data_IF_916848998638
#
_entry.id   IF_916848998638
#
_cell.length_a   1.000
_cell.length_b   1.000
_cell.length_c   1.000
_cell.angle_alpha   90.00
_cell.angle_beta   90.00
_cell.angle_gamma   90.00
#
_symmetry.space_group_name_H-M   'P 1'
#
loop_
_entity.id
_entity.type
_entity.pdbx_description
1 polymer ?
#
# COMPACT_ATOMS: atom_id res chain seq x y z
N UNK A 1 -6.65 -11.96 23.97
CA UNK A 1 -6.45 -10.95 22.50
C UNK A 1 -7.36 -11.61 21.63
N UNK A 2 -8.51 -10.73 21.22
CA UNK A 2 -9.61 -11.10 20.24
C UNK A 2 -8.59 -11.74 18.46
N UNK A 3 -8.67 -12.80 17.84
CA UNK A 3 -8.85 -12.82 16.61
C UNK A 3 -9.12 -12.27 15.66
N UNK A 4 -9.03 -11.91 14.53
CA UNK A 4 -9.06 -10.95 13.72
C UNK A 4 -8.90 -10.97 12.16
N UNK A 5 -9.09 -12.09 11.31
CA UNK A 5 -9.39 -12.13 10.09
C UNK A 5 -8.82 -11.09 9.38
N UNK A 6 -8.13 -10.11 8.94
CA UNK A 6 -8.42 -9.08 8.36
C UNK A 6 -8.16 -9.27 6.83
N UNK A 7 -9.19 -8.95 6.11
CA UNK A 7 -9.45 -9.12 5.11
C UNK A 7 -7.99 -8.69 4.33
N UNK A 8 -7.57 -9.02 3.20
CA UNK A 8 -6.70 -8.58 1.90
C UNK A 8 -7.17 -7.21 1.29
N UNK A 9 -6.32 -5.77 1.37
CA UNK A 9 -7.39 -5.47 -0.07
C UNK A 9 -8.16 -5.76 -1.03
N UNK A 10 -9.36 -5.81 -1.07
CA UNK A 10 -9.82 -6.29 -1.66
C UNK A 10 -10.13 -5.45 -3.21
N UNK A 11 -8.89 -5.39 -3.80
CA UNK A 11 -8.69 -4.66 -5.14
C UNK A 11 -9.75 -4.53 -6.01
N UNK A 12 -11.31 -3.70 -5.30
CA UNK A 12 -12.19 -3.76 -6.49
C UNK A 12 -11.24 -1.95 -6.85
N UNK A 13 -10.40 -2.11 -7.61
CA UNK A 13 -10.33 -1.13 -8.27
C UNK A 13 -11.20 -0.25 -8.91
N UNK A 14 -11.52 0.95 -8.87
CA UNK A 14 -13.01 1.42 -9.75
C UNK A 14 -12.01 1.50 -11.28
N UNK A 15 -13.06 1.25 -12.39
CA UNK A 15 -12.53 0.63 -14.06
C UNK A 15 -13.37 1.40 -13.93
N UNK A 16 -13.79 2.13 -15.64
CA UNK A 16 -14.01 2.32 -16.63
C UNK A 16 -15.43 2.44 -16.45
N UNK A 17 -16.27 1.02 -15.90
CA UNK A 17 -17.19 0.40 -15.90
C UNK A 17 -17.86 0.18 -14.70
N UNK A 18 -17.26 1.12 -13.67
CA UNK A 18 -17.62 1.03 -12.42
C UNK A 18 -18.56 1.88 -12.56
N UNK A 19 -19.94 1.59 -11.59
CA UNK A 19 -20.94 2.09 -11.80
C UNK A 19 -21.23 3.64 -10.93
N UNK A 20 -21.78 4.67 -10.85
CA UNK A 20 -21.52 5.66 -10.26
C UNK A 20 -22.90 5.54 -9.06
N UNK A 21 -23.76 4.85 -9.39
CA UNK A 21 -24.51 4.51 -8.39
C UNK A 21 -23.86 3.23 -7.29
N UNK A 22 -23.38 2.42 -7.46
CA UNK A 22 -22.08 1.61 -6.24
C UNK A 22 -21.47 2.27 -5.78
N UNK A 23 -20.72 3.95 -5.91
CA UNK A 23 -20.12 4.77 -5.69
C UNK A 23 -21.00 5.90 -4.57
N UNK A 24 -22.07 5.89 -4.84
CA UNK A 24 -22.86 6.58 -4.08
C UNK A 24 -22.75 7.98 -4.79
N UNK A 25 -22.74 8.43 -5.71
CA UNK A 25 -22.39 9.01 -6.79
C UNK A 25 -23.48 10.01 -6.84
N UNK A 26 -24.26 10.96 -6.91
CA UNK A 26 -26.09 11.58 -6.91
C UNK A 26 -26.03 12.88 -7.50
N UNK A 27 -25.06 13.60 -8.24
CA UNK A 27 -24.86 14.82 -8.98
C UNK A 27 -24.85 14.90 -10.34
N UNK A 28 -25.58 15.42 -11.10
CA UNK A 28 -26.10 15.97 -12.17
C UNK A 28 -25.03 16.88 -13.19
N UNK A 29 -24.27 17.68 -12.38
CA UNK A 29 -23.11 18.67 -12.99
C UNK A 29 -21.89 18.77 -12.20
N UNK A 30 -20.85 18.92 -12.88
CA UNK A 30 -19.19 19.13 -11.36
C UNK A 30 -18.53 20.71 -12.55
N UNK A 31 -18.40 21.15 -11.67
CA UNK A 31 -17.36 22.28 -11.80
C UNK A 31 -16.40 22.58 -11.45
N UNK A 32 -15.34 22.21 -12.60
CA UNK A 32 -14.24 22.90 -12.68
C UNK A 32 -13.52 24.19 -13.01
N UNK A 33 -12.88 25.10 -12.03
CA UNK A 33 -11.92 26.19 -11.85
C UNK A 33 -10.57 25.86 -12.40
N UNK A 34 -10.51 26.37 -13.46
CA UNK A 34 -8.90 26.57 -13.82
C UNK A 34 -8.47 28.02 -13.86
N UNK A 35 -7.68 28.43 -12.84
CA UNK A 35 -7.22 30.15 -13.00
C UNK A 35 -9.15 30.52 -12.77
N UNK A 36 -9.08 31.87 -13.78
CA UNK A 36 -10.00 32.72 -13.53
C UNK A 36 -11.31 31.81 -14.43
N UNK A 37 -10.78 30.96 -14.75
CA UNK A 37 -12.10 30.46 -15.93
C UNK A 37 -12.85 29.51 -15.18
N UNK A 38 -14.39 28.76 -15.34
CA UNK A 38 -15.19 27.95 -15.07
C UNK A 38 -15.99 27.32 -16.06
N UNK A 39 -15.66 25.58 -15.79
CA UNK A 39 -16.05 25.11 -17.16
C UNK A 39 -17.55 24.32 -16.07
N UNK A 40 -18.17 23.68 -16.50
CA UNK A 40 -19.78 23.14 -15.91
C UNK A 40 -19.34 21.80 -16.52
N UNK A 41 -19.43 20.98 -15.97
CA UNK A 41 -19.17 19.83 -16.87
C UNK A 41 -20.77 18.88 -16.61
N UNK A 42 -21.63 18.37 -17.64
CA UNK A 42 -22.62 17.60 -17.33
C UNK A 42 -22.82 16.57 -17.09
N UNK A 43 -22.99 16.13 -16.54
CA UNK A 43 -23.06 14.33 -15.87
C UNK A 43 -24.57 14.13 -15.92
N UNK A 44 -25.52 14.54 -16.21
CA UNK A 44 -26.98 14.40 -16.56
C UNK A 44 -26.94 13.25 -17.68
N UNK A 45 -26.64 11.67 -17.22
CA UNK A 45 -26.71 10.36 -18.26
C UNK A 45 -25.05 10.02 -18.07
N UNK A 46 -24.54 9.98 -17.11
CA UNK A 46 -23.27 9.26 -17.03
C UNK A 46 -23.69 8.32 -15.57
N UNK A 47 -23.24 7.31 -16.37
CA UNK A 47 -23.95 6.18 -15.82
C UNK A 47 -22.64 5.19 -14.83
N UNK A 48 -21.44 5.21 -15.36
CA UNK A 48 -20.10 4.70 -15.08
C UNK A 48 -18.98 5.76 -14.43
N UNK A 49 -18.14 5.57 -14.45
CA UNK A 49 -16.30 6.31 -14.28
C UNK A 49 -16.29 6.57 -15.53
N UNK A 50 -15.95 5.96 -16.09
CA UNK A 50 -16.40 6.08 -17.87
C UNK A 50 -17.08 6.93 -18.49
N UNK A 51 -17.98 7.25 -18.07
CA UNK A 51 -18.50 8.29 -18.34
C UNK A 51 -18.54 9.29 -18.36
N UNK A 52 -17.91 10.04 -16.72
CA UNK A 52 -17.74 10.82 -16.04
C UNK A 52 -15.86 11.33 -17.05
N UNK A 53 -15.35 10.45 -17.22
CA UNK A 53 -14.19 11.07 -18.04
C UNK A 53 -14.50 11.32 -19.18
N UNK A 54 -15.00 10.64 -19.89
CA UNK A 54 -15.68 11.27 -21.25
C UNK A 54 -16.42 12.65 -21.09
N UNK A 55 -17.22 12.54 -20.00
CA UNK A 55 -17.68 14.01 -19.98
C UNK A 55 -16.83 15.45 -19.57
N UNK A 56 -15.75 15.06 -18.49
CA UNK A 56 -14.77 16.01 -18.14
C UNK A 56 -13.77 16.22 -19.71
N UNK A 57 -13.72 15.33 -20.63
CA UNK A 57 -12.74 15.60 -21.78
C UNK A 57 -14.04 16.12 -23.07
N UNK A 58 -15.01 16.14 -22.74
CA UNK A 58 -15.91 16.88 -23.92
C UNK A 58 -16.34 18.31 -23.20
N UNK A 59 -16.16 18.86 -21.85
CA UNK A 59 -16.08 20.10 -21.21
C UNK A 59 -15.17 20.97 -21.73
N UNK A 60 -14.38 21.28 -22.79
CA UNK A 60 -12.97 21.74 -22.90
C UNK A 60 -12.74 22.21 -22.12
N UNK A 61 -12.48 22.18 -20.70
CA UNK A 61 -11.36 22.24 -20.24
C UNK A 61 -10.20 22.06 -20.26
N UNK A 62 -8.81 22.66 -19.86
CA UNK A 62 -7.66 21.82 -20.05
C UNK A 62 -7.30 21.14 -18.84
N UNK A 63 -7.83 20.07 -18.87
CA UNK A 63 -7.92 18.96 -17.33
C UNK A 63 -8.48 17.82 -18.23
N UNK A 64 -7.45 16.69 -17.90
CA UNK A 64 -7.33 15.56 -18.15
C UNK A 64 -7.59 14.83 -16.79
N UNK A 65 -8.73 13.91 -17.09
CA UNK A 65 -9.31 13.22 -16.16
C UNK A 65 -9.00 11.42 -15.99
N UNK A 66 -8.30 11.03 -15.30
CA UNK A 66 -8.08 9.56 -15.22
C UNK A 66 -8.01 8.67 -13.83
N UNK A 67 -8.28 7.07 -14.06
CA UNK A 67 -8.29 6.82 -13.04
C UNK A 67 -6.69 6.65 -12.15
N UNK A 68 -6.50 7.12 -11.02
CA UNK A 68 -5.33 6.59 -10.74
C UNK A 68 -4.61 5.19 -10.46
N UNK A 69 -3.17 4.95 -10.63
CA UNK A 69 -2.53 3.59 -10.70
C UNK A 69 -2.88 3.03 -9.39
N UNK A 70 -3.12 3.32 -8.70
CA UNK A 70 -3.80 2.34 -7.28
C UNK A 70 -5.62 2.12 -7.69
N UNK A 71 -6.28 2.78 -8.46
CA UNK A 71 -7.39 2.15 -9.10
C UNK A 71 -8.13 3.00 -8.03
N UNK A 72 -8.17 3.78 -6.53
CA UNK A 72 -8.76 4.22 -5.58
C UNK A 72 -9.18 5.53 -5.79
N UNK A 73 -9.39 6.02 -7.18
CA UNK A 73 -9.86 7.58 -7.53
C UNK A 73 -9.82 7.77 -8.43
N UNK A 74 -10.36 8.91 -8.79
CA UNK A 74 -10.21 9.35 -10.38
C UNK A 74 -9.10 11.21 -9.89
N UNK A 75 -7.78 11.09 -10.63
CA UNK A 75 -7.38 12.03 -10.60
C UNK A 75 -7.60 12.94 -11.87
N UNK A 76 -7.27 14.59 -11.75
CA UNK A 76 -7.69 15.34 -12.70
C UNK A 76 -6.25 16.33 -12.77
N UNK A 77 -5.68 16.29 -13.91
CA UNK A 77 -4.47 17.10 -14.43
C UNK A 77 -4.40 17.88 -15.13
N UNK A 78 -4.16 18.70 -15.20
CA UNK A 78 -4.12 20.31 -15.92
C UNK A 78 -3.24 20.15 -17.45
N UNK A 79 -3.86 20.11 -18.24
CA UNK A 79 -3.04 19.61 -19.78
C UNK A 79 -2.31 20.82 -20.19
N UNK A 80 -2.57 21.77 -19.54
CA UNK A 80 -1.79 23.37 -20.06
C UNK A 80 -1.02 23.78 -18.63
N UNK A 81 0.18 24.90 -18.10
CA UNK A 81 0.18 25.60 -17.11
C UNK A 81 -0.69 26.56 -16.53
N UNK A 82 -1.54 26.53 -15.45
CA UNK A 82 -2.28 26.98 -15.28
C UNK A 82 -2.08 27.37 -13.82
N UNK A 83 -2.20 28.61 -13.16
CA UNK A 83 -2.22 29.12 -11.93
C UNK A 83 -2.44 28.45 -10.43
N UNK A 84 -4.21 28.05 -11.00
CA UNK A 84 -4.44 27.39 -10.09
C UNK A 84 -5.36 26.34 -10.90
N UNK A 85 -5.94 25.12 -9.70
CA UNK A 85 -7.24 23.86 -10.51
C UNK A 85 -7.90 23.87 -9.24
N UNK A 86 -9.05 24.63 -9.09
CA UNK A 86 -9.31 23.70 -7.61
C UNK A 86 -11.24 23.10 -8.91
N UNK A 87 -11.78 22.47 -7.80
CA UNK A 87 -12.85 21.52 -7.72
C UNK A 87 -13.85 21.82 -6.37
N UNK A 88 -14.81 22.70 -6.93
CA UNK A 88 -15.51 23.50 -5.89
C UNK A 88 -17.27 21.94 -5.76
N UNK A 89 -17.53 21.36 -6.37
CA UNK A 89 -18.56 20.60 -6.46
C UNK A 89 -18.19 19.10 -6.47
N UNK A 90 -16.67 18.48 -5.71
CA UNK A 90 -16.39 17.21 -5.30
C UNK A 90 -16.80 16.69 -4.36
N UNK A 91 -17.42 17.16 -3.20
CA UNK A 91 -18.01 17.20 -1.84
C UNK A 91 -19.45 16.89 -2.26
N UNK A 92 -19.75 17.42 -3.21
CA UNK A 92 -21.80 17.57 -3.59
C UNK A 92 -21.93 16.23 -4.45
N UNK A 93 -21.17 15.98 -4.97
CA UNK A 93 -21.22 14.75 -6.46
C UNK A 93 -20.92 13.90 -5.92
N UNK A 94 -19.32 13.61 -5.33
CA UNK A 94 -18.91 12.31 -4.88
C UNK A 94 -18.80 11.78 -3.19
N UNK A 95 -20.12 12.50 -2.71
CA UNK A 95 -20.46 12.54 -1.26
C UNK A 95 -18.74 12.22 -0.40
N UNK A 96 -18.85 12.45 1.00
CA UNK A 96 -17.97 12.06 1.75
C UNK A 96 -17.10 11.01 1.76
N UNK A 97 -17.56 9.90 1.01
CA UNK A 97 -17.23 8.69 0.90
C UNK A 97 -16.50 7.89 -0.51
N UNK A 98 -16.90 8.79 -1.54
CA UNK A 98 -16.10 8.81 -3.48
C UNK A 98 -14.76 9.14 -3.30
N UNK A 99 -14.08 10.19 -2.38
CA UNK A 99 -12.66 10.44 -2.05
C UNK A 99 -11.87 10.35 -1.22
N UNK A 100 -12.09 8.87 -0.57
CA UNK A 100 -11.18 8.10 -0.02
C UNK A 100 -11.17 6.85 0.08
N UNK A 101 -10.70 5.91 -0.52
CA UNK A 101 -10.89 4.33 -0.82
C UNK A 101 -11.95 3.92 -1.29
N UNK A 102 -11.76 2.99 -2.32
CA UNK A 102 -12.59 2.21 -3.17
C UNK A 102 -13.38 1.25 -1.83
N UNK A 103 -14.69 1.69 -1.48
CA UNK A 103 -15.29 1.26 0.12
C UNK A 103 -16.08 0.41 -0.70
N UNK A 104 -16.08 -0.97 -0.50
CA UNK A 104 -16.69 -2.24 -0.01
C UNK A 104 -17.68 -1.65 0.97
N UNK A 105 -18.85 -1.44 -0.08
CA UNK A 105 -20.15 -1.13 0.38
C UNK A 105 -21.53 -2.39 0.83
N UNK A 106 -22.39 -2.24 2.12
CA UNK A 106 -23.13 -3.50 1.95
C UNK A 106 -24.42 -3.66 1.31
N UNK A 107 -24.56 -2.95 -0.22
CA UNK A 107 -25.07 -2.64 -1.47
C UNK A 107 -24.31 -3.20 -2.31
N UNK A 108 -23.14 -3.40 -2.13
CA UNK A 108 -21.64 -3.83 -3.18
C UNK A 108 -22.34 -5.13 -3.74
N UNK A 109 -22.13 -5.62 -4.96
CA UNK A 109 -22.66 -7.13 -5.59
C UNK A 109 -21.69 -7.53 -4.98
N UNK A 110 -21.46 -9.19 -5.07
CA UNK A 110 -20.46 -9.78 -4.80
C UNK A 110 -19.98 -10.29 -6.20
N UNK A 111 -20.45 -10.25 -7.48
CA UNK A 111 -20.24 -9.81 -8.74
C UNK A 111 -19.15 -9.11 -8.60
N UNK A 112 -19.56 -8.14 -8.85
CA UNK A 112 -18.61 -6.66 -8.67
C UNK A 112 -17.35 -6.72 -7.96
N UNK A 113 -17.64 -7.53 -6.96
CA UNK A 113 -15.92 -8.33 -6.01
C UNK A 113 -15.06 -9.18 -6.99
N UNK A 114 -15.74 -9.51 -7.64
CA UNK A 114 -15.00 -10.86 -8.46
C UNK A 114 -15.56 -12.62 -7.92
N UNK A 115 -16.80 -12.36 -7.19
CA UNK A 115 -17.13 -13.67 -7.16
C UNK A 115 -18.39 -13.43 -7.94
N UNK A 116 -18.60 -14.44 -8.90
CA UNK A 116 -19.32 -14.51 -10.07
C UNK A 116 -20.63 -15.76 -9.56
N UNK A 117 -20.36 -16.59 -8.53
CA UNK A 117 -20.90 -17.62 -8.22
C UNK A 117 -20.29 -18.53 -7.15
N UNK A 118 -20.95 -17.62 -5.98
CA UNK A 118 -20.65 -17.65 -4.77
C UNK A 118 -20.89 -19.01 -4.38
N UNK A 119 -20.32 -19.98 -3.56
CA UNK A 119 -20.23 -21.28 -3.56
C UNK A 119 -20.29 -21.79 -1.77
N UNK A 120 -19.41 -22.35 -1.60
CA UNK A 120 -19.66 -22.77 0.02
C UNK A 120 -18.12 -22.69 1.02
N UNK A 121 -18.44 -21.65 1.55
CA UNK A 121 -17.41 -20.94 2.53
C UNK A 121 -17.34 -21.63 3.97
N UNK A 122 -16.43 -22.39 4.09
CA UNK A 122 -16.30 -22.80 5.39
C UNK A 122 -15.35 -21.98 6.14
N UNK A 123 -16.36 -21.73 7.59
CA UNK A 123 -15.71 -21.49 8.80
C UNK A 123 -15.35 -22.25 9.75
N UNK A 124 -14.11 -22.04 10.69
CA UNK A 124 -13.56 -22.30 11.58
C UNK A 124 -13.33 -21.44 12.31
N UNK A 125 -14.06 -21.69 13.86
CA UNK A 125 -13.39 -20.84 15.20
C UNK A 125 -13.72 -21.71 16.10
N UNK A 126 -12.62 -21.85 16.82
CA UNK A 126 -12.47 -22.34 18.15
C UNK A 126 -12.32 -23.78 17.74
N UNK A 127 -12.02 -24.63 16.38
CA UNK A 127 -11.51 -25.66 16.04
C UNK A 127 -13.56 -26.54 15.56
N UNK A 128 -14.37 -25.81 16.16
CA UNK A 128 -15.77 -25.70 15.46
C UNK A 128 -15.73 -25.53 13.86
N UNK A 129 -15.99 -26.38 13.06
CA UNK A 129 -16.33 -26.24 11.34
C UNK A 129 -17.62 -25.88 11.29
N UNK A 130 -17.89 -25.18 10.47
CA UNK A 130 -19.01 -24.58 10.02
C UNK A 130 -18.96 -24.18 8.62
N UNK A 131 -19.76 -25.18 7.72
CA UNK A 131 -19.90 -25.11 5.86
C UNK A 131 -21.19 -24.30 5.60
N UNK A 132 -20.98 -22.89 5.40
CA UNK A 132 -22.25 -22.00 5.04
C UNK A 132 -22.44 -21.89 3.15
N UNK A 133 -23.38 -21.85 2.59
CA UNK A 133 -23.76 -22.04 1.28
C UNK A 133 -24.14 -20.62 1.23
N UNK A 134 -23.47 -20.57 0.25
CA UNK A 134 -23.66 -18.59 0.17
C UNK A 134 -24.19 -18.50 -1.43
N UNK A 135 -24.78 -19.81 -2.15
CA UNK A 135 -25.13 -19.67 -3.52
C UNK A 135 -26.09 -18.53 -3.88
N UNK A 136 -26.89 -18.20 -2.58
CA UNK A 136 -28.26 -17.86 -2.94
C UNK A 136 -27.94 -15.77 -2.32
N UNK A 137 -26.44 -15.85 -2.16
CA UNK A 137 -25.82 -14.35 -1.89
C UNK A 137 -25.35 -13.34 -3.23
N UNK A 138 -26.30 -12.45 -2.95
CA UNK A 138 -26.06 -11.14 -3.98
C UNK A 138 -25.14 -10.37 -3.93
N UNK A 139 -25.69 -9.80 -2.42
CA UNK A 139 -24.73 -8.64 -2.13
C UNK A 139 -23.28 -8.92 -0.96
N UNK A 140 -22.68 -7.59 -0.72
CA UNK A 140 -22.05 -8.12 0.70
C UNK A 140 -22.65 -7.97 2.01
N UNK A 141 -23.71 -7.24 2.01
CA UNK A 141 -24.94 -7.41 3.09
C UNK A 141 -25.36 -8.43 3.21
N UNK A 142 -25.45 -9.67 2.42
CA UNK A 142 -26.17 -11.41 1.86
C UNK A 142 -24.73 -12.23 2.93
N UNK A 143 -24.03 -11.95 1.91
CA UNK A 143 -22.80 -12.44 2.89
C UNK A 143 -22.49 -12.05 4.39
N UNK A 144 -22.07 -11.26 4.71
CA UNK A 144 -21.98 -10.55 6.12
C UNK A 144 -23.10 -11.40 7.03
N UNK A 145 -24.76 -11.16 6.71
CA UNK A 145 -25.65 -11.47 7.58
C UNK A 145 -25.27 -13.04 7.35
N UNK A 146 -25.11 -13.54 6.69
CA UNK A 146 -25.03 -15.03 6.29
C UNK A 146 -24.15 -15.80 7.28
N UNK A 147 -22.79 -15.07 7.82
CA UNK A 147 -22.04 -15.52 8.40
C UNK A 147 -22.34 -15.28 10.17
N UNK A 148 -22.82 -14.30 10.07
CA UNK A 148 -23.51 -13.83 11.57
C UNK A 148 -24.59 -14.28 11.97
N UNK A 149 -25.11 -15.02 11.45
CA UNK A 149 -26.21 -15.95 11.62
C UNK A 149 -25.76 -16.88 11.98
N UNK A 150 -25.42 -17.24 11.12
CA UNK A 150 -25.04 -19.28 10.60
C UNK A 150 -23.77 -19.81 11.56
N UNK A 151 -22.98 -18.83 11.86
CA UNK A 151 -21.29 -19.13 12.52
C UNK A 151 -21.64 -18.51 13.73
N UNK A 152 -21.56 -19.18 14.51
CA UNK A 152 -21.21 -19.19 16.66
C UNK A 152 -20.26 -18.62 16.35
N UNK A 153 -20.35 -17.08 17.09
CA UNK A 153 -19.38 -16.06 17.97
C UNK A 153 -18.46 -15.91 17.14
N UNK A 154 -18.64 -15.85 15.77
CA UNK A 154 -18.46 -15.14 14.63
C UNK A 154 -18.63 -14.03 14.37
N UNK A 155 -18.09 -12.77 14.03
CA UNK A 155 -19.00 -11.57 14.18
C UNK A 155 -18.02 -10.91 12.60
N UNK A 156 -18.54 -11.28 11.17
CA UNK A 156 -17.90 -10.39 9.83
C UNK A 156 -18.63 -8.96 9.98
N UNK A 157 -17.76 -8.13 9.67
CA UNK A 157 -17.81 -6.71 8.98
C UNK A 157 -16.97 -5.93 7.86
N UNK A 158 -17.69 -4.63 7.95
CA UNK A 158 -16.86 -4.14 6.91
C UNK A 158 -15.39 -3.33 7.48
N UNK A 159 -14.22 -3.13 7.51
CA UNK A 159 -13.53 -2.81 8.21
C UNK A 159 -13.20 -0.92 8.11
N UNK A 160 -12.89 -0.39 8.92
CA UNK A 160 -12.85 1.11 8.99
C UNK A 160 -13.13 2.21 8.25
N UNK A 161 -12.20 1.67 7.35
CA UNK A 161 -11.67 2.27 5.84
C UNK A 161 -12.00 1.63 4.79
N UNK A 162 -13.03 0.70 5.05
CA UNK A 162 -13.74 0.12 3.79
C UNK A 162 -13.52 -0.78 2.72
N UNK A 163 -11.81 -1.38 2.90
CA UNK A 163 -11.21 -1.46 1.98
C UNK A 163 -11.31 -3.21 2.07
N UNK A 164 -11.63 -3.30 3.17
CA UNK A 164 -11.98 -5.43 3.09
C UNK A 164 -12.89 -5.73 3.89
N UNK A 165 -13.39 -6.74 4.36
CA UNK A 165 -14.04 -7.80 5.03
C UNK A 165 -13.49 -7.87 6.12
N UNK A 166 -13.55 -8.32 7.09
CA UNK A 166 -13.03 -8.97 8.49
C UNK A 166 -13.81 -9.70 9.36
N UNK A 167 -13.25 -10.83 9.63
CA UNK A 167 -13.76 -11.44 10.55
C UNK A 167 -13.28 -11.55 12.03
N UNK A 168 -13.83 -11.33 12.72
CA UNK A 168 -13.74 -11.23 14.31
C UNK A 168 -14.28 -12.69 15.08
N UNK A 169 -13.41 -13.20 16.27
CA UNK A 169 -14.36 -14.06 16.75
C UNK A 169 -14.57 -13.04 18.10
N UNK A 170 -16.12 -13.91 18.59
CA UNK A 170 -16.05 -13.52 20.07
C UNK A 170 -15.49 -14.22 21.06
N UNK A 171 -14.96 -15.53 21.17
CA UNK A 171 -13.74 -15.90 21.95
C UNK A 171 -12.59 -15.48 22.17
N UNK A 172 -12.08 -15.97 23.19
CA UNK A 172 -10.68 -15.74 24.07
C UNK A 172 -10.08 -16.74 23.51
N UNK A 173 -10.08 -17.41 22.38
CA UNK A 173 -9.30 -18.55 21.91
C UNK A 173 -8.56 -18.14 20.21
N UNK A 174 -8.17 -18.99 19.83
CA UNK A 174 -6.52 -18.44 18.77
C UNK A 174 -7.17 -18.92 17.41
N UNK A 175 -8.15 -20.09 17.20
CA UNK A 175 -8.29 -20.48 15.12
C UNK A 175 -9.95 -19.66 14.72
N UNK A 176 -9.15 -18.73 14.31
CA UNK A 176 -10.32 -18.25 12.90
C UNK A 176 -9.63 -18.09 11.62
N UNK A 177 -10.09 -19.24 11.18
CA UNK A 177 -10.04 -19.64 9.59
C UNK A 177 -11.22 -19.49 8.82
N UNK A 178 -11.35 -19.19 7.03
CA UNK A 178 -11.81 -19.25 6.23
C UNK A 178 -11.51 -20.01 5.02
N UNK A 179 -12.36 -21.08 4.28
CA UNK A 179 -11.31 -21.96 3.28
C UNK A 179 -12.82 -21.79 2.11
N UNK A 180 -12.32 -21.79 1.18
CA UNK A 180 -13.38 -21.84 0.25
C UNK A 180 -13.63 -23.43 -0.35
N UNK A 181 -14.74 -23.53 -0.64
CA UNK A 181 -15.60 -25.64 -0.83
C UNK A 181 -15.85 -25.36 -2.38
N UNK A 182 -16.39 -26.40 -2.75
CA UNK A 182 -16.57 -27.04 -3.90
C UNK A 182 -16.51 -26.00 -5.07
N UNK A 183 -15.36 -25.16 -5.10
CA UNK A 183 -14.84 -24.46 -6.40
C UNK A 183 -15.24 -22.79 -6.35
N UNK A 184 -15.94 -22.63 -5.04
CA UNK A 184 -15.88 -21.03 -4.79
C UNK A 184 -14.29 -20.40 -4.35
N UNK A 185 -14.85 -18.49 -5.02
CA UNK A 185 -13.17 -18.01 -4.92
C UNK A 185 -13.64 -16.74 -3.88
N UNK A 186 -15.07 -17.06 -2.73
CA UNK A 186 -14.97 -16.12 -1.79
C UNK A 186 -14.09 -15.79 -0.77
N UNK A 187 -13.35 -16.73 -0.34
CA UNK A 187 -12.15 -16.71 0.65
C UNK A 187 -10.85 -15.91 -0.14
N UNK A 188 -10.74 -16.67 -1.44
CA UNK A 188 -9.81 -16.32 -2.12
C UNK A 188 -9.73 -14.57 -2.40
N UNK A 189 -11.08 -14.00 -2.98
CA UNK A 189 -11.41 -12.92 -3.41
C UNK A 189 -11.24 -11.74 -2.70
N UNK A 190 -11.92 -12.01 -1.18
CA UNK A 190 -12.07 -11.07 0.13
C UNK A 190 -10.88 -11.36 1.06
N UNK A 191 -9.99 -12.05 0.78
CA UNK A 191 -8.70 -12.48 1.25
C UNK A 191 -8.51 -12.69 2.57
N UNK A 192 -9.92 -13.90 2.68
CA UNK A 192 -9.85 -14.46 3.83
C UNK A 192 -8.74 -15.88 3.54
N UNK A 193 -8.63 -16.25 2.78
CA UNK A 193 -7.59 -17.11 2.05
C UNK A 193 -6.21 -17.44 2.50
N UNK A 194 -6.01 -16.21 3.03
CA UNK A 194 -4.49 -16.12 4.14
C UNK A 194 -4.94 -16.22 5.06
N UNK A 195 -4.65 -18.01 4.77
CA UNK A 195 -4.25 -18.23 6.21
C UNK A 195 -3.04 -17.16 6.52
N UNK A 196 -3.54 -16.26 7.25
CA UNK A 196 -2.48 -15.19 7.79
C UNK A 196 -2.09 -16.17 9.19
N UNK A 197 -1.25 -17.56 8.98
CA UNK A 197 0.16 -17.37 9.74
C UNK A 197 1.17 -16.49 8.76
N UNK A 198 0.19 -15.06 8.86
CA UNK A 198 1.72 -13.95 8.91
C UNK A 198 2.69 -14.23 9.98
N UNK A 199 4.49 -14.58 9.43
CA UNK A 199 5.00 -14.31 9.75
C UNK A 199 5.23 -13.86 11.29
N UNK A 200 4.69 -14.49 12.30
CA UNK A 200 4.64 -14.11 13.56
C UNK A 200 5.80 -14.72 14.60
N UNK A 201 6.31 -14.27 15.18
CA UNK A 201 7.23 -14.78 16.22
C UNK A 201 6.46 -15.72 16.74
N UNK A 202 5.13 -15.16 17.10
CA UNK A 202 4.35 -16.10 17.90
C UNK A 202 4.12 -17.40 17.59
N UNK A 203 4.32 -17.68 15.84
CA UNK A 203 4.64 -19.39 15.20
C UNK A 203 6.05 -20.42 15.94
N UNK A 204 6.31 -19.01 15.88
CA UNK A 204 8.06 -19.84 17.19
C UNK A 204 8.17 -19.61 18.77
N UNK A 205 6.37 -19.07 19.27
CA UNK A 205 6.31 -18.79 20.19
C UNK A 205 6.69 -17.61 20.78
N UNK A 206 6.96 -17.07 20.32
CA UNK A 206 7.96 -15.05 20.53
C UNK A 206 6.40 -14.46 20.73
N UNK A 207 5.95 -14.26 21.73
CA UNK A 207 4.60 -13.13 21.41
C UNK A 207 4.66 -11.93 22.11
N UNK A 208 6.53 -12.03 22.57
CA UNK A 208 6.49 -10.43 22.60
C UNK A 208 8.24 -10.39 22.88
N UNK A 209 8.66 -9.43 22.02
CA UNK A 209 10.02 -9.30 22.32
C UNK A 209 10.92 -9.49 23.16
N UNK A 210 11.76 -10.59 23.33
CA UNK A 210 12.54 -11.47 23.85
C UNK A 210 11.65 -12.23 24.85
N UNK A 211 10.27 -12.69 24.84
CA UNK A 211 9.96 -13.96 25.47
C UNK A 211 9.54 -15.36 24.58
N UNK A 212 9.68 -16.57 25.05
CA UNK A 212 9.30 -17.86 23.94
C UNK A 212 8.66 -17.92 25.47
N UNK A 213 7.18 -18.76 25.02
CA UNK A 213 5.95 -19.20 25.53
C UNK A 213 5.39 -20.24 24.94
N UNK A 214 6.15 -21.19 25.48
CA UNK A 214 5.59 -22.66 24.91
C UNK A 214 4.02 -22.95 24.79
N UNK A 215 3.63 -22.38 25.61
CA UNK A 215 1.81 -22.46 25.64
C UNK A 215 0.92 -22.11 24.72
N UNK A 216 1.83 -21.50 23.58
CA UNK A 216 0.69 -20.98 22.35
C UNK A 216 0.32 -21.95 21.49
N UNK A 217 -0.58 -21.53 21.03
CA UNK A 217 -1.49 -22.99 20.03
C UNK A 217 -1.07 -23.57 18.73
N UNK A 218 -0.11 -22.85 18.56
CA UNK A 218 0.70 -23.50 17.57
C UNK A 218 1.81 -22.81 17.10
N UNK A 219 3.13 -23.82 17.72
CA UNK A 219 4.59 -23.37 17.61
C UNK A 219 5.38 -25.28 17.74
N UNK A 220 6.46 -24.19 17.08
CA UNK A 220 7.40 -25.77 17.13
C UNK A 220 7.96 -26.14 18.96
N UNK A 221 7.78 -25.61 19.51
CA UNK A 221 8.37 -26.08 21.07
C UNK A 221 6.86 -26.34 21.83
N UNK A 222 5.56 -26.06 21.13
CA UNK A 222 4.50 -26.96 21.70
C UNK A 222 4.43 -28.43 20.81
N UNK A 223 4.92 -28.80 19.36
CA UNK A 223 5.39 -29.77 18.46
C UNK A 223 6.22 -30.41 19.11
N UNK A 224 7.39 -29.85 20.15
CA UNK A 224 8.51 -30.55 20.84
C UNK A 224 7.85 -31.30 22.01
N UNK A 225 7.04 -30.42 22.94
CA UNK A 225 6.26 -30.57 24.11
C UNK A 225 5.57 -31.70 23.65
N UNK A 226 4.79 -31.89 22.76
CA UNK A 226 3.61 -32.94 22.32
C UNK A 226 4.34 -33.96 21.81
N UNK A 227 5.45 -34.00 21.69
CA UNK A 227 6.71 -35.46 20.88
C UNK A 227 6.95 -35.94 22.25
N UNK A 228 7.30 -34.78 23.05
CA UNK A 228 7.88 -35.48 24.53
C UNK A 228 6.41 -35.84 25.67
N UNK A 229 5.81 -35.72 24.88
CA UNK A 229 4.22 -36.48 25.99
C UNK A 229 3.97 -37.79 24.98
N UNK A 230 3.94 -37.55 23.88
CA UNK A 230 3.49 -39.12 23.11
C UNK A 230 4.69 -39.68 23.22
N UNK A 231 6.11 -39.85 23.31
CA UNK A 231 6.98 -40.52 23.81
C UNK A 231 7.35 -41.14 25.02
N UNK A 232 6.64 -40.36 25.89
CA UNK A 232 6.22 -40.76 27.46
C UNK A 232 4.92 -41.80 28.03
N UNK A 233 4.13 -41.35 27.02
CA UNK A 233 2.71 -42.02 27.58
C UNK A 233 2.97 -43.28 27.18
N UNK A 234 2.46 -44.14 27.79
CA UNK A 234 2.48 -45.86 27.33
C UNK A 234 1.58 -46.21 26.85
N UNK A 235 0.49 -45.66 26.60
CA UNK A 235 -0.75 -45.59 25.66
C UNK A 235 -0.67 -44.99 24.10
N UNK A 236 0.37 -44.84 23.86
CA UNK A 236 0.32 -43.80 22.49
C UNK A 236 0.79 -45.00 21.48
N UNK A 237 0.15 -44.82 20.40
CA UNK A 237 -0.28 -45.46 19.24
C UNK A 237 0.85 -44.73 18.28
N UNK A 238 1.22 -45.95 16.98
CA UNK A 238 1.86 -45.49 16.00
C UNK A 238 1.15 -43.95 15.33
N UNK A 239 -0.15 -44.41 15.36
CA UNK A 239 -0.78 -42.94 14.93
C UNK A 239 -0.83 -41.74 15.08
N UNK A 240 -0.51 -41.57 16.51
CA UNK A 240 -0.22 -40.45 17.26
C UNK A 240 1.41 -39.82 17.16
N UNK A 241 2.00 -40.94 16.96
CA UNK A 241 3.71 -40.57 16.52
C UNK A 241 3.70 -39.81 15.27
N UNK A 242 3.07 -40.48 14.58
CA UNK A 242 3.09 -39.81 12.91
C UNK A 242 2.35 -38.72 12.72
N UNK A 243 1.14 -38.43 13.58
CA UNK A 243 0.68 -36.77 13.68
C UNK A 243 1.71 -35.66 14.06
N UNK A 244 2.31 -35.97 15.03
CA UNK A 244 3.52 -35.31 15.73
C UNK A 244 4.36 -34.82 14.94
N UNK A 245 4.99 -35.93 14.16
CA UNK A 245 5.72 -36.14 12.95
C UNK A 245 5.39 -34.91 11.86
N UNK A 246 4.51 -35.03 11.27
CA UNK A 246 3.82 -33.91 10.42
C UNK A 246 3.39 -33.29 10.83
N UNK A 247 3.29 -32.63 11.52
CA UNK A 247 3.19 -31.30 12.41
C UNK A 247 4.67 -30.52 12.66
N UNK A 248 5.62 -31.25 13.02
CA UNK A 248 7.37 -30.90 13.27
C UNK A 248 7.76 -31.01 12.21
N UNK A 249 7.63 -31.56 11.10
CA UNK A 249 7.89 -31.36 9.21
C UNK A 249 7.03 -30.04 8.93
N UNK A 250 5.92 -29.41 9.13
CA UNK A 250 5.48 -28.73 8.80
C UNK A 250 6.19 -27.18 9.75
N UNK A 251 6.38 -27.48 10.82
CA UNK A 251 6.80 -26.47 11.85
C UNK A 251 8.48 -25.87 11.27
N UNK A 252 8.90 -27.17 10.12
CA UNK A 252 10.23 -26.71 10.03
C UNK A 252 10.45 -26.02 8.57
N UNK A 253 9.21 -26.40 7.83
CA UNK A 253 9.17 -26.22 6.35
C UNK A 253 8.65 -24.16 6.80
N UNK A 254 8.06 -24.00 7.55
CA UNK A 254 7.72 -22.39 8.10
C UNK A 254 8.79 -22.09 8.65
N UNK A 255 9.92 -22.54 9.42
CA UNK A 255 11.29 -21.94 9.79
C UNK A 255 12.04 -21.63 7.74
N UNK A 256 12.19 -22.79 7.32
CA UNK A 256 12.68 -22.70 6.73
C UNK A 256 12.53 -21.64 5.80
N UNK A 257 10.99 -21.42 5.09
CA UNK A 257 10.59 -19.92 4.09
C UNK A 257 11.07 -18.70 5.13
N UNK A 258 10.53 -18.41 6.67
CA UNK A 258 11.23 -17.46 6.81
C UNK A 258 12.56 -17.44 6.80
N UNK A 259 13.30 -18.11 7.20
CA UNK A 259 14.81 -17.86 6.63
C UNK A 259 15.28 -17.73 5.26
N UNK A 260 14.30 -17.91 3.82
CA UNK A 260 14.45 -17.50 2.88
C UNK A 260 14.10 -15.94 2.57
N UNK A 261 12.73 -15.55 3.45
CA UNK A 261 12.48 -14.73 3.66
C UNK A 261 13.26 -13.69 4.00
N UNK A 262 14.06 -13.95 4.81
CA UNK A 262 14.84 -13.38 5.55
C UNK A 262 16.37 -12.99 4.36
N UNK A 263 16.47 -13.82 3.90
CA UNK A 263 17.67 -14.05 3.22
C UNK A 263 17.52 -13.03 1.97
N UNK A 264 15.99 -13.19 1.41
CA UNK A 264 15.77 -12.09 0.64
C UNK A 264 15.82 -10.85 0.79
N UNK A 265 15.58 -10.04 1.89
CA UNK A 265 14.87 -8.76 3.01
C UNK A 265 17.05 -8.31 2.50
N UNK A 266 17.79 -9.53 3.29
CA UNK A 266 19.37 -9.39 3.51
C UNK A 266 19.78 -8.85 2.09
N UNK A 267 19.25 -9.63 1.01
CA UNK A 267 19.99 -9.05 -0.72
C UNK A 267 19.32 -7.79 -0.56
N UNK A 268 18.48 -7.29 -0.46
CA UNK A 268 17.65 -6.51 -0.96
C UNK A 268 18.63 -5.34 -0.16
N UNK A 269 18.67 -5.45 1.05
CA UNK A 269 19.21 -4.46 2.05
C UNK A 269 20.66 -4.03 1.65
N UNK A 270 21.46 -5.23 1.34
CA UNK A 270 22.62 -4.95 0.69
C UNK A 270 22.62 -4.25 -0.65
N UNK A 271 22.04 -4.16 -1.80
CA UNK A 271 21.59 -3.95 -3.34
C UNK A 271 21.63 -2.57 -2.46
N UNK A 272 20.29 -2.16 -1.63
CA UNK A 272 20.62 -1.07 -1.39
C UNK A 272 21.30 -0.12 -0.81
N UNK A 273 22.56 -0.51 0.05
CA UNK A 273 23.80 -0.28 0.24
C UNK A 273 24.61 -0.23 -0.49
N UNK A 274 24.53 -0.79 -1.60
CA UNK A 274 25.60 -0.82 -2.31
C UNK A 274 25.22 0.28 -3.35
N UNK A 275 23.96 0.17 -3.71
CA UNK A 275 23.69 1.92 -4.59
C UNK A 275 23.49 3.13 -4.10
N UNK A 276 23.42 2.97 -2.45
CA UNK A 276 23.66 4.40 -1.68
C UNK A 276 24.89 4.83 -1.72
N UNK A 277 25.75 3.70 -1.41
CA UNK A 277 27.11 3.91 -1.16
C UNK A 277 28.08 4.48 -2.65
N UNK A 278 27.73 3.86 -3.88
CA UNK A 278 27.78 4.34 -5.36
C UNK A 278 26.86 5.95 -5.46
N UNK A 279 25.89 6.11 -4.80
CA UNK A 279 25.25 7.45 -5.27
C UNK A 279 26.04 8.74 -4.54
N UNK A 280 26.78 8.37 -3.17
CA UNK A 280 27.32 9.34 -2.50
C UNK A 280 28.62 9.55 -3.21
N UNK A 281 29.22 8.18 -3.89
CA UNK A 281 30.46 8.82 -4.73
C UNK A 281 30.28 9.95 -6.00
N UNK A 282 29.38 8.93 -6.70
CA UNK A 282 28.55 10.13 -7.77
C UNK A 282 28.48 11.34 -7.36
N UNK A 283 27.55 11.70 -5.84
CA UNK A 283 27.38 13.22 -5.75
C UNK A 283 28.65 13.84 -5.36
N UNK A 284 29.65 13.34 -4.32
CA UNK A 284 30.71 13.49 -4.32
C UNK A 284 31.91 14.02 -5.30
N UNK A 285 31.73 13.35 -6.51
CA UNK A 285 32.38 13.80 -7.61
C UNK A 285 31.74 15.12 -8.34
N UNK A 286 30.58 14.79 -8.17
CA UNK A 286 29.69 15.62 -9.10
C UNK A 286 29.88 17.68 -8.23
N UNK A 287 30.16 17.21 -6.76
CA UNK A 287 30.32 18.47 -5.94
C UNK A 287 32.10 18.86 -5.76
N UNK A 288 32.85 18.15 -6.64
CA UNK A 288 34.26 18.39 -6.53
C UNK A 288 34.81 18.96 -7.84
N UNK A 289 34.17 18.43 -9.13
CA UNK A 289 33.65 19.05 -10.38
C UNK A 289 33.18 20.40 -10.67
N UNK A 290 32.27 20.98 -9.67
CA UNK A 290 31.64 21.77 -9.73
C UNK A 290 32.58 23.24 -8.96
N UNK A 291 32.72 22.47 -7.71
CA UNK A 291 33.66 23.63 -6.64
C UNK A 291 35.22 23.77 -6.97
N UNK A 292 35.87 22.52 -7.46
CA UNK A 292 36.85 23.09 -8.27
C UNK A 292 37.28 23.67 -9.42
N UNK A 293 36.28 23.78 -10.52
CA UNK A 293 36.08 24.45 -11.56
C UNK A 293 36.06 26.43 -11.06
N UNK A 294 34.97 26.38 -10.46
CA UNK A 294 34.77 27.48 -9.50
C UNK A 294 35.97 28.30 -8.64
N UNK A 295 36.47 27.17 -8.34
CA UNK A 295 38.06 27.62 -7.46
C UNK A 295 39.22 27.87 -8.85
N UNK A 296 39.51 27.07 -9.37
CA UNK A 296 40.16 27.41 -10.61
C UNK A 296 40.12 28.67 -11.42
N UNK A 297 38.66 29.60 -12.06
CA UNK A 297 38.29 30.14 -12.50
C UNK A 297 38.45 31.52 -11.37
N UNK A 298 37.73 31.31 -10.07
CA UNK A 298 38.38 32.25 -8.79
C UNK A 298 39.53 32.57 -8.75
N UNK A 299 40.43 32.13 -8.54
CA UNK A 299 42.15 31.96 -8.57
C UNK A 299 42.20 32.65 -9.92
N UNK A 300 42.01 32.60 -10.98
CA UNK A 300 42.39 32.95 -12.03
C UNK A 300 42.14 34.71 -12.18
N UNK A 301 40.41 34.54 -11.92
CA UNK A 301 40.28 36.17 -11.88
C UNK A 301 41.16 37.00 -10.93
N UNK A 302 41.47 36.50 -9.72
CA UNK A 302 42.36 37.28 -8.41
C UNK A 302 43.37 37.52 -9.45
N UNK A 303 43.87 36.69 -9.84
CA UNK A 303 45.78 36.80 -10.39
C UNK A 303 45.74 37.39 -11.56
N UNK A 304 44.68 37.74 -12.49
CA UNK A 304 44.32 39.01 -13.11
C UNK A 304 44.26 40.15 -12.61
N UNK A 305 43.25 40.37 -11.67
CA UNK A 305 42.82 41.41 -10.96
C UNK A 305 43.85 42.70 -10.14
N UNK A 306 44.99 40.98 -9.61
CA UNK A 306 46.42 41.63 -9.26
C UNK A 306 47.34 42.21 -10.16
N UNK A 307 47.37 41.63 -10.86
CA UNK A 307 48.45 42.00 -12.46
C UNK A 307 47.92 43.42 -12.80
N UNK A 308 46.63 43.39 -12.98
CA UNK A 308 45.91 44.89 -13.42
C UNK A 308 46.58 45.99 -12.14
N UNK A 309 46.09 45.47 -11.42
CA UNK A 309 46.53 46.38 -9.93
C UNK A 309 47.84 47.13 -9.88
N UNK A 310 48.77 46.15 -9.82
CA UNK A 310 50.05 46.04 -10.48
C UNK A 310 50.72 47.04 -11.95
N UNK A 311 50.01 47.17 -12.22
CA UNK A 311 50.22 47.60 -14.08
C UNK A 311 49.66 48.96 -13.50
N UNK A 312 48.42 49.16 -12.98
CA UNK A 312 47.91 50.34 -12.61
C UNK A 312 49.19 51.32 -11.85
N UNK A 313 49.02 50.63 -11.03
CA UNK A 313 49.96 51.37 -9.75
C UNK A 313 51.06 51.45 -10.64
N UNK A 314 51.98 50.73 -11.28
CA UNK A 314 53.09 51.09 -11.82
C UNK A 314 52.81 52.27 -12.63
N UNK A 315 51.99 52.08 -13.67
CA UNK A 315 51.44 53.34 -14.59
C UNK A 315 51.31 54.84 -13.75
N UNK A 316 50.88 54.44 -12.52
CA UNK A 316 50.23 55.79 -11.66
C UNK A 316 51.84 56.05 -11.09
N UNK A 317 52.42 55.13 -10.92
CA UNK A 317 54.06 56.10 -10.10
C UNK A 317 54.52 56.50 -11.17
N UNK A 318 54.66 56.15 -12.96
CA UNK A 318 55.01 56.72 -13.69
C UNK A 318 54.56 58.50 -13.71
N UNK A 319 53.55 58.17 -14.06
CA UNK A 319 52.99 59.33 -13.70
C UNK A 319 53.06 60.70 -12.97
N UNK A 320 53.02 60.05 -11.99
CA UNK A 320 53.08 60.60 -10.65
C UNK A 320 54.86 61.33 -10.26
N UNK A 321 55.71 60.71 -10.98
CA UNK A 321 56.93 61.02 -11.15
C UNK A 321 56.78 62.53 -12.39
N UNK A 322 57.53 63.46 -11.57
CA UNK A 322 57.34 64.71 -12.61
C UNK A 322 58.02 64.65 -13.64
N UNK A 323 58.19 64.72 -14.43
CA UNK A 323 59.48 64.94 -15.22
C UNK A 323 59.31 66.80 -15.57
N UNK A 324 59.73 66.81 -14.04
CA UNK A 324 59.86 68.26 -13.74
C UNK A 324 61.35 69.11 -14.14
N UNK A 325 62.00 68.28 -15.48
CA UNK A 325 62.39 68.92 -16.22
C UNK A 325 61.63 69.30 -17.21
N UNK A 326 60.73 68.92 -17.70
CA UNK A 326 59.90 69.48 -18.56
C UNK A 326 58.87 70.42 -19.10
N UNK A 327 58.87 70.96 -17.41
CA UNK A 327 57.84 72.19 -17.18
C UNK A 327 59.04 73.13 -16.83
N UNK A 328 60.21 73.16 -17.29
CA UNK A 328 61.09 74.52 -16.92
C UNK A 328 62.23 74.76 -18.73
N UNK A 329 61.33 74.39 -19.75
CA UNK A 329 61.45 74.70 -21.12
C UNK A 329 61.15 75.53 -21.50
#
# INVERSE_FOLDING_TARGET
MYHQVTGSSIGAGITAATTLASLGITGDALSIQVGDDEYQVNLAGAATVGDVITAVAASGAPVEAFINASGTGINFSATESVDSLEMTSLRKIFGSSALGSGTVTLDASLASLGILAPGQLQITNEGATTTLDLSGATTVADLIQAINTQVNGVVASINADGSAIDLESDFFSTTLSAVDLGGSNIAAVLGFAQNRTGDNAADFGISNPGTVDETESQNIFRSLAEMIQVLRSPTSTSEDFSRVLDSFDADIATVLSNRSIIGARVNRVEASQNRLEAFESFLTELLSENEDADLAETITQLSTQANVLNAALTAGAQLLQPSLIDFLR
#
